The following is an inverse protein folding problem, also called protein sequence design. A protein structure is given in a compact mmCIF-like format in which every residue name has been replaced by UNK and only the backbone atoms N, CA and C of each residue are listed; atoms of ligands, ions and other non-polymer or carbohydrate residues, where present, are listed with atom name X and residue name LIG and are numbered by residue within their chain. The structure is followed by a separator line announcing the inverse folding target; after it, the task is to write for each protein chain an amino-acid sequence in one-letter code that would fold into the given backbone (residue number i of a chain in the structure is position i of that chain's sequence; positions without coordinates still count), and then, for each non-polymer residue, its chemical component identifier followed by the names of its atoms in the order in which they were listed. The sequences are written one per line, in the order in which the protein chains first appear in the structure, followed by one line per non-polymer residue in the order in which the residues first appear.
data_IF_292652270983
#
_entry.id   IF_292652270983
#
_cell.length_a   1.000
_cell.length_b   1.000
_cell.length_c   1.000
_cell.angle_alpha   90.00
_cell.angle_beta   90.00
_cell.angle_gamma   90.00
#
_symmetry.space_group_name_H-M   'P 1'
#
loop_
_entity.id
_entity.type
_entity.pdbx_description
1 polymer ?
#
# COMPACT_ATOMS: atom_id res chain seq x y z
N UNK A 1 -43.64 -3.97 -6.52
CA UNK A 1 -42.90 -3.55 -8.29
C UNK A 1 -41.57 -3.30 -7.32
N UNK A 2 -40.67 -3.87 -7.98
CA UNK A 2 -39.23 -4.44 -7.28
C UNK A 2 -38.11 -3.37 -7.29
N UNK A 3 -37.51 -3.21 -6.16
CA UNK A 3 -36.82 -2.17 -6.07
C UNK A 3 -35.50 -2.56 -7.12
N UNK A 4 -34.91 -2.08 -7.87
CA UNK A 4 -33.60 -2.24 -8.45
C UNK A 4 -32.56 -2.09 -7.80
N UNK A 5 -31.55 -3.05 -7.52
CA UNK A 5 -30.26 -2.63 -6.66
C UNK A 5 -30.01 -2.01 -7.73
N UNK A 6 -29.26 -1.17 -7.11
CA UNK A 6 -27.86 -0.49 -7.39
C UNK A 6 -26.49 -0.73 -8.08
N UNK A 7 -26.36 -0.87 -8.66
CA UNK A 7 -24.31 -1.60 -8.93
C UNK A 7 -24.13 -1.18 -7.65
N UNK A 8 -23.44 -2.14 -7.01
CA UNK A 8 -22.55 -2.45 -5.96
C UNK A 8 -21.58 -1.85 -6.61
N UNK A 9 -20.56 -0.55 -6.92
CA UNK A 9 -19.27 -0.38 -6.98
C UNK A 9 -18.98 -1.32 -5.72
N UNK A 10 -18.17 -2.10 -6.12
CA UNK A 10 -17.72 -2.64 -4.74
C UNK A 10 -16.29 -2.40 -4.76
N UNK A 11 -16.07 -0.71 -4.06
CA UNK A 11 -14.51 -0.67 -3.49
C UNK A 11 -13.86 -1.44 -3.40
N UNK A 12 -12.56 -1.46 -4.10
CA UNK A 12 -11.95 -2.30 -4.10
C UNK A 12 -10.87 -2.60 -2.66
N UNK A 13 -11.02 -3.59 -1.85
CA UNK A 13 -10.83 -4.06 -0.49
C UNK A 13 -9.53 -5.08 -0.48
N UNK A 14 -8.41 -4.36 0.03
CA UNK A 14 -7.22 -5.69 0.42
C UNK A 14 -6.90 -6.07 2.13
N UNK A 15 -6.60 -6.79 2.11
CA UNK A 15 -5.95 -7.43 3.58
C UNK A 15 -5.51 -6.25 4.48
N UNK A 16 -5.65 -6.17 5.26
CA UNK A 16 -5.21 -5.40 6.63
C UNK A 16 -3.77 -5.54 6.48
N UNK A 17 -2.90 -5.01 6.26
CA UNK A 17 -1.60 -5.31 6.56
C UNK A 17 -0.98 -5.03 8.02
N UNK A 18 -0.15 -6.36 8.23
CA UNK A 18 0.04 -6.60 9.29
C UNK A 18 1.73 -6.21 10.02
N UNK A 19 2.44 -6.17 8.54
CA UNK A 19 3.81 -6.15 8.62
C UNK A 19 4.01 -4.99 7.23
N UNK A 20 5.32 -4.44 7.51
CA UNK A 20 6.20 -3.92 6.53
C UNK A 20 7.11 -4.30 5.83
N UNK A 21 7.83 -4.33 4.72
CA UNK A 21 9.12 -4.42 4.49
C UNK A 21 9.87 -3.14 5.03
N UNK A 22 10.87 -3.57 5.22
CA UNK A 22 12.66 -2.87 5.59
C UNK A 22 13.70 -3.55 4.47
N UNK A 23 14.61 -2.54 4.18
CA UNK A 23 15.69 -2.56 3.66
C UNK A 23 16.37 -2.07 4.21
N UNK A 24 17.54 -2.60 4.85
CA UNK A 24 18.93 -2.43 5.58
C UNK A 24 17.72 -1.23 7.16
N UNK A 25 16.72 -1.83 8.03
CA UNK A 25 16.14 -1.16 9.23
C UNK A 25 15.31 0.08 9.11
N UNK A 26 15.52 0.67 7.00
CA UNK A 26 14.42 1.42 6.56
C UNK A 26 13.49 0.86 5.70
N UNK A 27 11.68 1.23 6.14
CA UNK A 27 10.97 1.04 5.46
C UNK A 27 11.15 1.24 3.76
N UNK A 28 10.71 0.07 3.07
CA UNK A 28 10.60 0.07 1.61
C UNK A 28 9.58 0.18 0.81
N UNK A 29 9.26 0.87 -0.05
CA UNK A 29 7.98 0.72 -1.08
C UNK A 29 8.58 1.19 -2.66
N UNK A 30 7.78 1.42 -3.80
CA UNK A 30 7.66 1.40 -5.15
C UNK A 30 8.18 3.05 -4.97
N UNK A 31 8.93 3.90 -5.45
CA UNK A 31 9.52 5.16 -5.98
C UNK A 31 7.83 5.72 -6.69
N UNK A 32 7.11 6.57 -6.07
CA UNK A 32 5.79 7.60 -6.49
C UNK A 32 6.11 9.07 -7.24
N UNK A 33 5.94 8.60 -8.38
CA UNK A 33 5.86 10.63 -8.86
C UNK A 33 4.60 11.56 -7.73
N UNK A 34 5.35 12.30 -7.72
CA UNK A 34 4.06 13.33 -7.57
C UNK A 34 2.47 13.61 -8.38
N UNK A 35 1.93 13.34 -7.59
CA UNK A 35 0.48 13.56 -8.98
C UNK A 35 0.29 14.80 -9.46
N UNK A 36 -0.21 15.19 -10.67
CA UNK A 36 -0.60 16.09 -11.61
C UNK A 36 -1.39 17.42 -10.58
N UNK A 37 -0.58 17.81 -9.81
CA UNK A 37 -1.54 18.91 -8.63
C UNK A 37 -0.78 19.12 -7.63
N UNK A 38 0.66 18.28 -7.29
CA UNK A 38 1.97 19.17 -6.29
C UNK A 38 1.92 18.30 -5.13
N UNK A 39 1.22 17.32 -4.87
CA UNK A 39 0.83 16.45 -3.66
C UNK A 39 2.09 15.35 -4.24
N UNK A 40 3.35 15.54 -3.50
CA UNK A 40 3.97 14.11 -2.73
C UNK A 40 3.19 12.87 -2.39
N UNK A 41 3.94 12.11 -2.98
CA UNK A 41 3.35 10.69 -2.14
C UNK A 41 4.41 10.14 -2.03
N UNK A 42 4.55 8.86 -0.93
CA UNK A 42 5.09 8.17 -0.65
C UNK A 42 4.47 7.01 -0.32
N UNK A 43 5.24 5.77 -0.65
CA UNK A 43 4.45 4.39 -0.67
C UNK A 43 5.48 3.58 -0.02
N UNK A 44 5.12 2.29 1.12
CA UNK A 44 5.99 1.31 2.23
C UNK A 44 4.97 -0.11 1.09
N UNK A 45 5.50 -1.07 0.58
CA UNK A 45 4.94 -2.17 0.77
C UNK A 45 4.80 -2.84 2.54
N UNK A 46 3.25 -3.15 2.23
CA UNK A 46 2.74 -3.56 3.31
C UNK A 46 1.97 -4.89 2.86
N UNK A 47 2.03 -6.38 3.74
CA UNK A 47 1.66 -7.62 4.12
C UNK A 47 0.86 -7.85 5.39
N UNK A 48 0.11 -8.76 4.45
CA UNK A 48 -1.19 -8.97 5.46
C UNK A 48 -0.62 -10.45 5.89
N UNK A 49 -0.02 -11.12 5.67
CA UNK A 49 0.58 -12.10 6.42
C UNK A 49 2.03 -12.74 6.05
N UNK A 50 2.37 -13.90 6.10
CA UNK A 50 3.91 -14.58 5.91
C UNK A 50 3.98 -14.81 4.48
N UNK A 51 3.25 -15.62 4.04
CA UNK A 51 3.05 -16.04 2.61
C UNK A 51 2.99 -15.03 1.80
N UNK A 52 2.02 -14.28 1.62
CA UNK A 52 2.37 -12.33 1.06
C UNK A 52 3.68 -12.12 0.97
N UNK A 53 4.23 -11.95 1.89
CA UNK A 53 5.80 -11.06 1.83
C UNK A 53 6.64 -12.46 1.53
N UNK A 54 6.53 -13.22 1.56
CA UNK A 54 7.92 -14.42 1.12
C UNK A 54 7.15 -14.53 -0.29
N UNK A 55 6.08 -14.31 -0.87
CA UNK A 55 6.19 -14.87 -2.29
C UNK A 55 6.60 -13.39 -3.03
N UNK A 56 6.84 -12.38 -2.26
CA UNK A 56 7.34 -11.16 -2.50
C UNK A 56 8.63 -11.02 -2.99
N UNK A 57 9.21 -11.39 -1.78
CA UNK A 57 10.80 -11.69 -1.90
C UNK A 57 11.56 -12.60 -2.72
N UNK A 58 10.41 -13.83 -3.06
CA UNK A 58 11.25 -14.76 -4.10
C UNK A 58 10.69 -13.82 -5.64
N UNK A 59 10.70 -12.74 -5.49
CA UNK A 59 10.90 -11.93 -7.26
C UNK A 59 11.85 -10.88 -6.92
N UNK A 60 12.63 -10.68 -5.23
CA UNK A 60 13.54 -9.61 -5.15
C UNK A 60 14.65 -10.23 -4.95
N UNK A 61 16.52 -9.58 -5.52
CA UNK A 61 17.61 -10.13 -5.03
C UNK A 61 17.69 -9.84 -3.41
N UNK A 62 17.19 -8.77 -3.06
CA UNK A 62 17.85 -8.09 -1.98
C UNK A 62 17.07 -8.57 -0.76
N UNK A 63 18.27 -9.14 0.72
CA UNK A 63 17.57 -9.31 1.92
C UNK A 63 16.28 -9.26 2.38
N UNK A 64 15.37 -8.88 2.11
CA UNK A 64 14.03 -8.16 2.44
C UNK A 64 13.64 -8.43 3.55
N UNK A 65 13.23 -7.89 5.11
CA UNK A 65 12.76 -8.34 6.20
C UNK A 65 11.35 -7.85 6.49
N UNK A 66 10.33 -8.98 6.66
CA UNK A 66 9.18 -8.38 7.19
C UNK A 66 9.27 -7.98 8.71
N UNK A 67 8.55 -6.87 8.99
CA UNK A 67 8.68 -6.13 10.03
C UNK A 67 7.43 -5.51 10.79
N UNK A 68 6.92 -6.40 12.22
CA UNK A 68 5.70 -6.38 12.38
C UNK A 68 5.17 -4.97 12.71
N UNK A 69 3.96 -4.23 12.13
CA UNK A 69 3.50 -3.50 12.40
C UNK A 69 2.97 -2.12 13.81
N UNK A 70 3.52 -3.32 14.64
CA UNK A 70 3.24 -3.27 16.33
C UNK A 70 3.85 -1.79 16.52
N UNK A 71 3.06 -1.18 17.38
CA UNK A 71 3.79 -0.02 17.97
C UNK A 71 4.16 1.04 17.05
N UNK A 72 3.59 1.33 16.08
CA UNK A 72 3.30 3.08 15.71
C UNK A 72 4.67 3.10 14.89
N UNK A 73 4.90 2.23 13.83
CA UNK A 73 6.23 2.29 13.13
C UNK A 73 5.73 3.17 11.67
N UNK A 74 4.54 3.43 11.58
CA UNK A 74 3.72 3.86 10.47
C UNK A 74 3.67 5.71 10.64
N UNK A 75 3.34 5.62 11.90
CA UNK A 75 3.08 7.10 13.03
C UNK A 75 4.41 8.05 13.16
N UNK A 76 5.66 6.78 13.43
CA UNK A 76 6.56 7.13 14.23
C UNK A 76 7.76 7.46 13.23
N UNK A 77 7.62 6.96 11.80
CA UNK A 77 8.74 7.16 10.64
C UNK A 77 8.38 8.47 10.39
N UNK A 78 9.62 9.11 10.44
CA UNK A 78 9.39 10.72 9.37
C UNK A 78 9.73 10.74 7.83
N UNK A 79 9.33 9.63 7.44
CA UNK A 79 9.36 9.39 5.69
C UNK A 79 8.32 10.05 5.19
N UNK A 80 8.29 11.37 4.99
CA UNK A 80 7.13 12.32 4.84
C UNK A 80 7.84 13.44 5.43
N UNK A 81 8.73 14.21 4.78
CA UNK A 81 8.91 15.42 5.90
C UNK A 81 8.75 16.57 5.38
N UNK A 82 7.28 16.76 4.21
CA UNK A 82 7.12 17.66 3.23
C UNK A 82 5.47 17.22 2.98
N UNK A 83 4.13 17.26 3.83
CA UNK A 83 2.89 17.33 3.58
C UNK A 83 2.87 16.17 2.88
N UNK A 84 3.34 15.28 2.24
CA UNK A 84 3.58 14.14 1.31
C UNK A 84 2.26 13.16 1.82
N UNK A 85 1.25 12.70 1.20
CA UNK A 85 0.33 11.64 1.62
C UNK A 85 0.99 10.37 1.38
N UNK A 86 0.75 9.61 2.79
CA UNK A 86 1.68 7.99 2.95
C UNK A 86 0.74 7.07 2.83
N UNK A 87 0.88 6.25 1.52
CA UNK A 87 0.52 4.84 1.46
C UNK A 87 1.22 3.71 1.75
N UNK A 88 0.40 2.51 2.05
CA UNK A 88 0.82 1.41 1.96
C UNK A 88 0.06 0.53 1.35
N UNK A 89 1.15 -0.16 0.47
CA UNK A 89 1.16 -0.74 -0.81
C UNK A 89 0.60 -2.26 0.14
N UNK A 90 -0.72 -3.05 -0.60
CA UNK A 90 -1.76 -3.77 0.34
C UNK A 90 -0.86 -5.04 -0.89
N UNK A 91 -0.03 -6.18 -0.06
CA UNK A 91 0.05 -7.61 -0.60
C UNK A 91 0.38 -7.50 -1.98
N UNK A 92 1.60 -6.83 -2.44
CA UNK A 92 2.18 -6.60 -3.83
C UNK A 92 2.54 -8.08 -4.51
N UNK A 93 1.74 -8.14 -5.26
CA UNK A 93 2.15 -9.40 -6.24
C UNK A 93 3.91 -9.42 -6.55
N UNK A 94 4.80 -8.39 -6.52
CA UNK A 94 5.76 -8.57 -6.52
C UNK A 94 6.59 -6.79 -6.69
N UNK A 95 7.67 -6.98 -6.88
CA UNK A 95 8.28 -5.49 -7.31
C UNK A 95 8.33 -4.79 -8.12
N UNK A 96 7.81 -5.89 -9.82
CA UNK A 96 7.11 -4.86 -10.62
C UNK A 96 5.89 -5.05 -11.09
N UNK A 97 5.29 -5.32 -10.33
CA UNK A 97 3.70 -5.42 -10.79
C UNK A 97 3.53 -4.15 -11.41
N UNK A 98 2.73 -3.98 -12.83
CA UNK A 98 1.96 -3.18 -13.12
C UNK A 98 1.29 -1.87 -12.60
N UNK A 99 0.09 -2.74 -11.68
CA UNK A 99 -0.88 -2.17 -10.82
C UNK A 99 -0.46 -3.07 -9.10
N UNK A 100 -0.58 -1.73 -8.57
CA UNK A 100 -0.51 -1.99 -7.26
C UNK A 100 -1.62 -1.26 -6.35
N UNK A 101 -2.41 -1.74 -5.67
CA UNK A 101 -3.52 -1.60 -4.57
C UNK A 101 -2.85 -0.87 -3.42
N UNK A 102 -3.26 0.41 -2.79
CA UNK A 102 -2.59 1.06 -1.63
C UNK A 102 -3.78 1.92 -1.32
N UNK A 103 -3.61 1.94 0.02
CA UNK A 103 -4.52 2.59 1.44
C UNK A 103 -3.68 3.36 2.30
N UNK A 104 -4.43 4.75 2.76
CA UNK A 104 -3.30 5.28 3.63
C UNK A 104 -3.21 4.46 4.72
N UNK A 105 -2.10 5.36 5.53
CA UNK A 105 -1.34 4.70 6.92
C UNK A 105 -2.37 5.26 7.88
N UNK A 106 -3.69 5.79 7.78
CA UNK A 106 -5.10 6.06 8.53
C UNK A 106 -5.52 4.81 8.57
N UNK A 107 -6.05 4.42 7.33
CA UNK A 107 -6.96 3.69 6.86
C UNK A 107 -6.63 1.89 7.55
N UNK A 108 -4.91 1.67 6.92
CA UNK A 108 -4.57 0.57 7.86
C UNK A 108 -4.10 0.63 9.06
N UNK A 109 -4.08 1.67 9.91
CA UNK A 109 -3.88 1.99 11.38
C UNK A 109 -5.37 1.79 12.00
N UNK A 110 -5.92 2.09 11.50
CA UNK A 110 -7.85 2.40 11.69
C UNK A 110 -8.33 0.57 11.63
N UNK A 111 -8.19 -0.12 10.73
CA UNK A 111 -8.16 -1.33 10.38
C UNK A 111 -7.44 -1.96 11.18
N UNK A 112 -6.16 -2.21 11.83
CA UNK A 112 -5.65 -2.94 12.77
C UNK A 112 -6.03 -2.66 14.03
N UNK A 113 -6.06 -1.22 14.35
CA UNK A 113 -6.75 -0.81 15.92
C UNK A 113 -8.32 -1.55 16.01
N UNK A 114 -9.47 -1.72 15.07
CA UNK A 114 -10.94 -2.31 14.86
C UNK A 114 -10.75 -3.85 14.63
N UNK A 115 -9.21 -4.24 14.56
CA UNK A 115 -8.83 -5.79 14.19
C UNK A 115 -9.91 -6.16 12.88
N UNK A 116 -10.36 -5.26 11.95
CA UNK A 116 -10.98 -5.69 10.73
C UNK A 116 -9.65 -6.08 9.98
N UNK A 117 -10.13 -7.38 9.05
CA UNK A 117 -9.01 -8.23 8.32
C UNK A 117 -9.15 -7.54 6.78
N UNK A 118 -9.84 -6.40 6.71
CA UNK A 118 -10.09 -5.60 5.46
C UNK A 118 -9.95 -4.39 5.73
N UNK A 119 -9.49 -3.95 4.69
CA UNK A 119 -8.41 -2.42 4.68
C UNK A 119 -9.09 -1.55 3.31
N UNK A 120 -9.70 -0.58 2.97
CA UNK A 120 -10.25 0.03 1.52
C UNK A 120 -8.92 0.77 0.89
N UNK A 121 -8.78 0.06 0.05
CA UNK A 121 -7.83 0.78 -0.88
C UNK A 121 -8.05 1.84 -1.57
N UNK A 122 -8.19 3.04 -1.24
CA UNK A 122 -8.40 4.26 -1.70
C UNK A 122 -7.21 4.50 -2.59
N UNK A 123 -6.34 3.86 -3.14
CA UNK A 123 -5.21 4.48 -4.45
C UNK A 123 -4.76 3.27 -5.23
N UNK A 124 -4.82 3.18 -6.29
CA UNK A 124 -3.92 2.66 -6.97
C UNK A 124 -2.49 3.06 -7.61
N UNK A 125 -1.65 2.67 -7.93
CA UNK A 125 -0.50 2.59 -8.20
C UNK A 125 0.02 1.99 -9.33
N UNK A 126 -0.04 2.89 -10.48
CA UNK A 126 -0.03 2.35 -11.76
C UNK A 126 1.53 2.97 -12.51
N UNK A 127 2.17 1.47 -12.69
CA UNK A 127 3.47 1.56 -12.85
C UNK A 127 3.86 2.32 -14.39
N UNK A 128 4.75 3.25 -14.49
CA UNK A 128 5.22 3.26 -15.72
C UNK A 128 6.51 2.35 -16.36
N UNK A 129 6.11 1.60 -17.30
CA UNK A 129 7.12 0.82 -17.43
C UNK A 129 8.47 1.56 -17.94
N UNK A 130 8.57 2.67 -18.85
CA UNK A 130 9.75 3.41 -19.21
C UNK A 130 10.50 3.83 -18.05
N UNK A 131 10.12 4.05 -17.16
CA UNK A 131 11.03 4.80 -15.95
C UNK A 131 10.69 3.83 -14.52
N UNK A 132 9.53 2.72 -14.29
CA UNK A 132 9.62 1.93 -13.09
C UNK A 132 9.15 2.73 -11.97
N UNK A 133 8.75 4.00 -12.18
CA UNK A 133 8.21 4.59 -11.30
C UNK A 133 6.34 4.82 -11.16
N UNK A 134 5.95 4.76 -10.13
CA UNK A 134 4.44 4.49 -10.02
C UNK A 134 3.70 6.00 -10.01
N UNK A 135 2.65 6.07 -10.72
CA UNK A 135 1.66 7.38 -10.63
C UNK A 135 0.38 6.48 -9.64
N UNK A 136 0.35 7.22 -8.20
CA UNK A 136 -0.79 7.46 -7.32
C UNK A 136 -1.93 7.83 -8.10
N UNK A 137 -3.01 7.27 -8.14
CA UNK A 137 -4.40 7.18 -8.74
C UNK A 137 -5.74 6.76 -7.07
N UNK A 138 -6.67 7.54 -7.87
CA UNK A 138 -7.76 7.02 -6.73
C UNK A 138 -8.05 5.86 -7.52
N UNK A 139 -7.97 4.71 -5.89
CA UNK A 139 -8.44 3.54 -6.93
C UNK A 139 -10.23 3.65 -7.51
N UNK A 140 -10.91 3.38 -8.40
CA UNK A 140 -12.31 2.99 -8.55
C UNK A 140 -13.08 2.42 -7.84
N UNK A 141 -14.36 3.38 -7.66
CA UNK A 141 -15.41 2.79 -6.62
C UNK A 141 -15.99 1.40 -7.09
#
# INVERSE_FOLDING_TARGET
MQLTPHPQHTAQTGQTARYVLLAADTPIGPACNAANGGESYSAVYGFSDRSAYEKFCSTSPDPLRPYPLVGGLLKNHPTGTDGSVRLVVLDAPGVQADCLHAATVDEVSTAQLKRSPQVRATYVLDRNDATGVYTPGPSPE
#
